data_IF_563720314435
#
_entry.id   IF_563720314435
#
_cell.length_a   1.000
_cell.length_b   1.000
_cell.length_c   1.000
_cell.angle_alpha   90.00
_cell.angle_beta   90.00
_cell.angle_gamma   90.00
#
_symmetry.space_group_name_H-M   'P 1'
#
loop_
_entity.id
_entity.type
_entity.pdbx_description
1 polymer ?
#
# COMPACT_ATOMS: atom_id res chain seq x y z
N UNK A 1 6.29 14.58 -2.34
CA UNK A 1 5.81 13.36 -1.86
C UNK A 1 6.75 12.94 -0.55
N UNK A 2 8.35 13.19 -1.21
CA UNK A 2 9.71 12.26 -0.91
C UNK A 2 10.07 13.03 0.14
N UNK A 3 10.13 14.30 0.59
CA UNK A 3 10.38 15.02 1.17
C UNK A 3 9.80 15.52 2.21
N UNK A 4 8.15 15.19 2.25
CA UNK A 4 7.25 15.34 2.90
C UNK A 4 6.86 14.08 4.39
N UNK A 5 7.41 13.49 3.43
CA UNK A 5 7.34 11.99 3.78
C UNK A 5 8.90 11.35 4.94
N UNK A 6 9.78 12.07 4.31
CA UNK A 6 11.15 12.24 5.09
C UNK A 6 11.05 13.15 6.48
N UNK A 7 10.58 14.18 6.48
CA UNK A 7 10.39 15.02 7.22
C UNK A 7 9.15 14.57 8.48
N UNK A 8 8.00 13.71 8.50
CA UNK A 8 7.35 12.75 8.86
C UNK A 8 7.64 11.57 9.63
N UNK A 9 8.73 11.23 8.81
CA UNK A 9 9.44 10.04 9.93
C UNK A 9 10.44 10.84 10.66
N UNK A 10 11.18 11.83 10.28
CA UNK A 10 12.03 12.86 11.20
C UNK A 10 11.03 12.70 12.58
N UNK A 11 9.74 13.86 12.81
CA UNK A 11 9.27 14.06 13.64
C UNK A 11 8.62 12.54 14.37
N UNK A 12 8.21 11.64 13.96
CA UNK A 12 8.35 10.47 14.36
C UNK A 12 9.22 9.79 15.32
N UNK A 13 10.45 9.83 14.19
CA UNK A 13 11.39 9.74 15.34
C UNK A 13 11.81 10.15 16.58
N UNK A 14 12.02 11.48 16.28
CA UNK A 14 11.63 12.50 17.83
C UNK A 14 10.44 12.49 18.75
N UNK A 15 9.36 12.30 18.69
CA UNK A 15 8.65 11.51 19.33
C UNK A 15 8.98 10.36 19.73
N UNK A 16 9.40 9.39 19.72
CA UNK A 16 9.31 8.02 20.04
C UNK A 16 10.72 8.00 20.70
N UNK A 17 11.62 9.09 20.50
CA UNK A 17 12.65 9.07 21.52
C UNK A 17 12.64 9.80 22.45
N UNK A 18 11.80 10.73 22.56
CA UNK A 18 11.31 11.22 23.42
C UNK A 18 10.49 10.49 25.11
N UNK A 19 10.68 8.96 24.36
CA UNK A 19 9.56 8.27 24.90
C UNK A 19 7.98 8.18 24.96
N UNK A 20 7.85 8.95 24.29
CA UNK A 20 5.83 9.30 23.93
C UNK A 20 5.91 7.90 22.85
N UNK A 21 4.53 7.47 23.73
CA UNK A 21 3.78 6.00 22.69
C UNK A 21 2.42 6.61 23.08
N UNK A 22 1.36 7.81 23.05
CA UNK A 22 0.59 7.43 22.79
C UNK A 22 0.09 7.81 21.32
N UNK A 23 -1.17 7.00 20.41
CA UNK A 23 -0.96 6.80 19.21
C UNK A 23 -0.37 6.12 18.33
N UNK A 24 1.04 5.38 18.80
CA UNK A 24 1.52 4.73 18.30
C UNK A 24 1.18 2.86 17.22
N UNK A 25 0.11 2.71 18.77
CA UNK A 25 -1.25 1.63 18.04
C UNK A 25 -2.41 2.00 17.76
N UNK A 26 -3.21 1.17 17.45
CA UNK A 26 -4.45 1.51 17.13
C UNK A 26 -4.83 2.03 18.38
N UNK A 27 -5.95 2.54 18.58
CA UNK A 27 -7.05 3.17 19.71
C UNK A 27 -8.24 2.29 19.96
N UNK A 28 -8.79 1.45 19.29
CA UNK A 28 -9.50 0.32 18.98
C UNK A 28 -9.12 -0.89 18.23
N UNK A 29 -9.34 -2.01 19.72
CA UNK A 29 -8.70 -3.15 18.89
C UNK A 29 -9.34 -3.56 17.59
N UNK A 30 -9.08 -4.10 16.45
CA UNK A 30 -9.08 -4.27 14.93
C UNK A 30 -9.19 -3.10 14.04
N UNK A 31 -9.21 -1.56 14.44
CA UNK A 31 -8.47 -0.56 13.40
C UNK A 31 -7.32 -0.84 13.13
N UNK A 32 -6.88 -0.15 11.97
CA UNK A 32 -5.64 0.34 11.35
C UNK A 32 -4.55 0.98 12.28
N UNK A 33 -2.98 -0.12 12.63
CA UNK A 33 -1.91 0.84 13.65
C UNK A 33 -1.47 1.73 12.62
N UNK A 34 -0.84 2.65 12.97
CA UNK A 34 -0.10 3.85 12.35
C UNK A 34 0.72 2.91 11.16
N UNK A 35 1.37 1.88 11.61
CA UNK A 35 2.43 0.89 11.09
C UNK A 35 1.66 0.21 9.85
N UNK A 36 0.51 0.01 9.89
CA UNK A 36 -0.65 -0.64 9.14
C UNK A 36 -0.54 0.24 7.93
N UNK A 37 -1.25 1.66 8.60
CA UNK A 37 -1.46 2.70 7.70
C UNK A 37 -0.48 3.28 6.49
N UNK A 38 1.06 3.28 7.49
CA UNK A 38 1.95 3.75 6.52
C UNK A 38 2.35 2.57 5.36
N UNK A 39 2.37 1.35 6.36
CA UNK A 39 2.73 0.51 5.10
C UNK A 39 1.69 0.41 3.96
N UNK A 40 0.35 0.13 4.02
CA UNK A 40 -0.75 0.84 3.59
C UNK A 40 -0.45 1.93 2.29
N UNK A 41 -0.15 2.77 2.43
CA UNK A 41 0.03 3.79 1.83
C UNK A 41 1.30 4.55 0.74
N UNK A 42 2.29 3.25 1.36
CA UNK A 42 3.68 3.30 0.65
C UNK A 42 4.71 3.86 1.34
N UNK A 43 4.69 4.31 2.62
CA UNK A 43 5.54 5.60 3.36
C UNK A 43 6.56 4.53 4.15
N UNK A 44 7.76 3.89 3.36
CA UNK A 44 8.72 3.14 3.69
C UNK A 44 9.48 3.85 4.74
N UNK A 45 10.07 5.34 4.87
CA UNK A 45 10.50 6.14 5.74
C UNK A 45 9.97 6.12 7.13
N UNK A 46 8.54 6.38 7.09
CA UNK A 46 7.60 6.70 7.71
C UNK A 46 7.43 4.92 8.68
N UNK A 47 7.29 3.95 7.90
CA UNK A 47 7.34 2.80 8.53
C UNK A 47 8.54 2.48 9.17
N UNK A 48 10.03 2.84 8.81
CA UNK A 48 10.86 2.50 9.20
C UNK A 48 11.33 3.10 10.31
N UNK A 49 10.86 4.65 10.15
CA UNK A 49 10.75 5.38 12.00
C UNK A 49 10.12 4.89 13.11
N UNK A 50 8.78 4.40 12.38
CA UNK A 50 7.92 3.29 13.69
C UNK A 50 8.50 2.27 14.24
N UNK A 51 8.81 1.01 13.14
CA UNK A 51 9.98 -0.04 13.64
C UNK A 51 11.28 0.71 14.76
N UNK A 52 11.45 1.97 15.02
CA UNK A 52 12.45 2.43 15.75
C UNK A 52 12.15 2.28 17.41
N UNK A 53 10.71 1.82 17.60
CA UNK A 53 9.59 1.65 18.80
C UNK A 53 9.89 0.19 19.14
N UNK A 54 9.88 -0.13 20.32
CA UNK A 54 10.21 -1.46 20.81
C UNK A 54 9.05 -1.78 20.72
N UNK A 55 7.64 -1.33 21.32
CA UNK A 55 6.17 -1.28 21.27
C UNK A 55 5.64 -1.69 19.92
N UNK A 56 6.07 -0.81 18.96
CA UNK A 56 5.48 -1.00 17.87
C UNK A 56 5.96 -2.14 17.02
N UNK A 57 7.27 -2.48 17.46
CA UNK A 57 7.85 -4.22 16.91
C UNK A 57 7.10 -4.98 17.26
N UNK A 58 7.06 -5.30 18.78
CA UNK A 58 6.07 -5.95 19.48
C UNK A 58 4.63 -6.28 19.14
N UNK A 59 3.92 -5.52 18.60
CA UNK A 59 2.59 -5.13 17.65
C UNK A 59 2.84 -5.28 16.10
N UNK A 60 4.15 -5.94 15.60
CA UNK A 60 4.61 -5.94 14.30
C UNK A 60 3.10 -6.32 13.39
N UNK A 61 2.50 -7.74 13.74
CA UNK A 61 1.61 -8.46 13.73
C UNK A 61 0.43 -8.73 13.65
N UNK A 62 -0.07 -7.45 14.68
CA UNK A 62 -1.40 -6.92 15.03
C UNK A 62 -1.71 -6.49 13.72
N UNK A 63 -3.45 -7.53 13.36
CA UNK A 63 -4.02 -7.76 12.36
C UNK A 63 -5.45 -6.52 12.49
N UNK A 64 -5.90 -6.35 11.97
CA UNK A 64 -7.17 -5.81 11.86
C UNK A 64 -8.70 -6.80 11.34
N UNK A 65 -9.52 -6.09 11.53
CA UNK A 65 -11.00 -7.30 11.39
C UNK A 65 -10.72 -7.96 10.13
N UNK A 66 -10.16 -7.78 9.26
CA UNK A 66 -10.34 -7.92 7.83
C UNK A 66 -9.02 -9.02 8.02
N UNK A 67 -8.15 -9.25 8.75
CA UNK A 67 -6.59 -9.32 9.23
C UNK A 67 -5.50 -9.30 8.40
N UNK A 68 -5.76 -7.89 7.94
CA UNK A 68 -4.83 -7.35 7.54
C UNK A 68 -3.72 -6.95 8.56
N UNK A 69 -2.76 -7.64 8.00
CA UNK A 69 -1.59 -7.10 8.71
C UNK A 69 -0.83 -5.57 8.42
N UNK A 70 0.20 -4.99 8.79
CA UNK A 70 1.39 -4.24 8.42
C UNK A 70 2.03 -4.60 7.09
N UNK A 71 2.18 -6.14 7.06
CA UNK A 71 2.87 -6.80 6.15
C UNK A 71 2.06 -6.89 4.73
N UNK A 72 0.50 -7.28 5.09
CA UNK A 72 -0.07 -8.01 4.09
C UNK A 72 -0.86 -5.91 3.06
N UNK A 73 -0.48 -5.12 4.29
CA UNK A 73 -0.94 -4.07 4.00
C UNK A 73 0.08 -3.09 2.64
N UNK A 74 1.73 -3.55 2.98
CA UNK A 74 2.18 -3.00 1.97
C UNK A 74 2.59 -4.25 0.57
N UNK A 75 1.68 -5.32 0.70
CA UNK A 75 2.26 -6.58 -0.37
C UNK A 75 0.56 -5.50 -0.75
N UNK A 76 -0.56 -4.76 -0.57
CA UNK A 76 -1.63 -4.27 -1.60
C UNK A 76 -1.16 -3.31 -2.62
N UNK A 77 -0.18 -2.83 -2.32
CA UNK A 77 0.22 -1.45 -2.91
C UNK A 77 -0.97 -0.65 -3.22
N UNK A 78 -2.02 -0.68 -2.46
CA UNK A 78 -2.95 0.27 -2.97
C UNK A 78 -2.87 1.25 -3.91
N UNK A 79 -1.89 1.91 -3.73
CA UNK A 79 -2.02 3.39 -4.60
C UNK A 79 -1.40 3.38 -5.75
N UNK A 80 -1.03 1.91 -6.56
CA UNK A 80 -0.95 1.60 -7.49
C UNK A 80 -2.15 0.67 -8.07
N UNK A 81 -2.63 0.20 -7.29
CA UNK A 81 -4.26 -1.16 -6.86
C UNK A 81 -5.17 -0.95 -7.17
N UNK A 82 -5.63 0.39 -6.50
CA UNK A 82 -6.67 1.02 -6.52
C UNK A 82 -7.66 1.28 -7.26
N UNK A 83 -7.23 0.95 -9.08
CA UNK A 83 -8.57 0.67 -10.17
C UNK A 83 -8.28 -0.46 -10.36
N UNK A 84 -7.61 -1.55 -10.09
CA UNK A 84 -8.03 -2.76 -10.34
C UNK A 84 -8.81 -2.90 -9.35
N UNK A 85 -8.81 -3.21 -7.53
CA UNK A 85 -8.88 -3.54 -6.61
C UNK A 85 -10.76 -2.57 -6.74
N UNK A 86 -11.32 -1.70 -7.52
CA UNK A 86 -12.42 -0.69 -7.61
C UNK A 86 -11.86 0.21 -8.74
N UNK A 87 -11.99 -0.71 -9.99
CA UNK A 87 -12.18 0.25 -11.18
C UNK A 87 -13.33 1.46 -11.41
N UNK A 88 -14.29 1.21 -10.93
CA UNK A 88 -15.22 2.29 -10.42
C UNK A 88 -14.38 3.91 -10.32
N UNK A 89 -13.42 3.93 -9.83
CA UNK A 89 -12.12 5.06 -9.49
C UNK A 89 -12.03 5.83 -10.51
N UNK A 90 -11.45 4.98 -12.06
CA UNK A 90 -11.29 5.67 -12.68
C UNK A 90 -12.20 6.54 -13.84
N UNK A 91 -13.50 6.02 -13.36
CA UNK A 91 -15.01 7.22 -14.25
C UNK A 91 -14.80 8.14 -13.16
N UNK A 92 -14.67 8.32 -12.11
CA UNK A 92 -14.52 9.82 -11.34
C UNK A 92 -13.24 10.33 -11.53
N UNK A 93 -13.51 11.55 -11.73
CA UNK A 93 -12.27 12.57 -11.96
C UNK A 93 -11.64 13.07 -11.07
N UNK A 94 -12.43 13.69 -9.70
CA UNK A 94 -12.32 14.01 -8.36
C UNK A 94 -11.49 12.82 -7.22
N UNK A 95 -11.74 11.25 -7.80
CA UNK A 95 -10.99 10.08 -7.25
C UNK A 95 -9.46 9.72 -7.76
N UNK A 96 -9.97 10.00 -9.25
CA UNK A 96 -8.99 9.19 -10.07
C UNK A 96 -7.79 10.50 -10.48
N UNK A 97 -7.92 11.74 -10.11
CA UNK A 97 -6.59 12.80 -10.60
C UNK A 97 -6.23 12.57 -9.71
N UNK A 98 -6.51 13.06 -8.06
CA UNK A 98 -5.36 13.01 -6.95
C UNK A 98 -4.74 11.87 -6.64
N UNK A 99 -4.70 10.63 -7.19
CA UNK A 99 -4.22 9.32 -7.21
C UNK A 99 -3.15 9.15 -8.27
N UNK A 100 -4.05 9.55 -9.92
CA UNK A 100 -2.88 9.67 -10.56
C UNK A 100 -1.73 10.74 -10.36
N UNK A 101 -1.58 11.77 -10.11
CA UNK A 101 -0.73 12.80 -10.36
C UNK A 101 0.44 12.21 -8.68
N UNK A 102 0.02 11.47 -7.63
CA UNK A 102 0.44 10.48 -6.62
C UNK A 102 1.52 9.46 -7.77
N UNK A 103 1.33 8.98 -8.77
CA UNK A 103 2.29 7.76 -9.26
C UNK A 103 3.31 8.10 -9.84
N UNK A 104 4.16 9.06 -9.96
CA UNK A 104 5.31 9.15 -9.99
C UNK A 104 6.48 8.53 -8.79
N UNK A 105 5.66 9.27 -7.45
CA UNK A 105 6.54 8.55 -6.30
C UNK A 105 6.36 6.98 -5.87
N UNK A 106 5.51 5.94 -6.59
CA UNK A 106 5.43 5.02 -7.11
C UNK A 106 6.18 4.45 -7.74
N UNK A 107 6.57 4.89 -9.01
CA UNK A 107 6.98 4.09 -9.93
C UNK A 107 8.66 4.52 -10.66
N UNK A 108 8.75 5.75 -10.32
CA UNK A 108 9.97 6.47 -10.74
C UNK A 108 10.86 6.35 -9.09
N UNK A 109 11.07 5.98 -8.41
CA UNK A 109 12.01 5.42 -7.38
C UNK A 109 12.72 4.07 -8.05
N UNK A 110 14.03 3.97 -7.99
CA UNK A 110 14.83 2.90 -8.51
C UNK A 110 14.81 1.87 -7.22
N UNK A 111 14.02 1.58 -5.72
CA UNK A 111 13.16 1.21 -5.15
C UNK A 111 11.94 1.53 -4.98
N UNK A 112 10.90 0.75 -5.45
CA UNK A 112 9.88 1.15 -5.33
C UNK A 112 9.05 1.10 -4.00
N UNK A 113 8.77 1.96 -2.89
CA UNK A 113 8.27 2.57 -2.15
C UNK A 113 7.79 1.62 -1.24
N UNK A 114 7.04 0.65 -1.85
CA UNK A 114 6.06 -0.31 -1.24
C UNK A 114 6.58 -1.73 -1.56
N UNK A 115 7.75 -2.03 -2.18
CA UNK A 115 8.77 -2.88 -2.11
C UNK A 115 9.38 -2.74 -1.43
N UNK A 116 9.94 -1.61 -0.95
CA UNK A 116 10.81 -1.01 0.27
C UNK A 116 10.24 -1.01 1.87
N UNK A 117 8.94 -0.96 1.67
CA UNK A 117 7.82 -1.13 3.20
C UNK A 117 7.58 -2.37 3.21
N UNK A 118 7.61 -3.06 2.52
CA UNK A 118 7.60 -4.85 2.92
C UNK A 118 8.77 -5.59 3.34
N UNK A 119 10.07 -4.76 2.44
CA UNK A 119 11.31 -5.47 3.01
C UNK A 119 11.82 -5.03 4.42
N UNK A 120 11.41 -3.42 4.80
CA UNK A 120 11.74 -3.11 6.31
C UNK A 120 10.77 -3.74 7.02
N UNK A 121 9.45 -4.70 7.08
CA UNK A 121 8.71 -4.94 8.16
C UNK A 121 9.26 -6.68 7.76
N UNK A 122 9.96 -7.02 6.78
CA UNK A 122 10.27 -8.52 6.93
C UNK A 122 12.03 -8.80 7.87
N UNK A 123 12.69 -7.68 7.41
CA UNK A 123 13.99 -7.44 8.26
C UNK A 123 13.50 -7.17 9.99
N UNK A 124 12.62 -6.50 10.00
CA UNK A 124 12.09 -6.10 11.81
C UNK A 124 11.09 -7.71 11.89
N UNK A 125 11.03 -8.54 11.35
CA UNK A 125 10.37 -10.07 11.78
C UNK A 125 9.03 -10.06 11.95
N UNK A 126 8.51 -9.15 10.92
CA UNK A 126 7.05 -9.46 10.46
C UNK A 126 6.87 -10.64 9.57
N UNK A 127 5.37 -11.33 9.72
CA UNK A 127 4.90 -12.32 9.09
C UNK A 127 4.84 -12.49 7.95
N UNK A 128 5.11 -13.30 7.16
CA UNK A 128 4.69 -13.27 5.79
C UNK A 128 3.83 -13.70 5.02
N UNK A 129 2.34 -14.12 5.28
CA UNK A 129 1.45 -15.05 5.14
C UNK A 129 0.45 -14.72 3.91
N UNK A 130 1.61 -15.37 2.40
CA UNK A 130 0.60 -15.35 1.21
C UNK A 130 -0.47 -15.68 1.00
N UNK A 131 -0.77 -16.82 1.86
CA UNK A 131 -2.23 -17.37 1.74
C UNK A 131 -3.33 -16.44 1.99
N UNK A 132 -2.87 -16.04 3.41
CA UNK A 132 -3.98 -14.96 4.52
C UNK A 132 -4.03 -13.58 3.08
N UNK A 133 -2.91 -13.21 2.62
CA UNK A 133 -2.34 -12.21 2.20
C UNK A 133 -3.57 -12.23 0.50
N UNK A 134 -3.31 -13.18 0.03
CA UNK A 134 -4.17 -13.44 -0.98
C UNK A 134 -6.05 -13.37 -0.83
N UNK A 135 -5.77 -13.93 0.11
CA UNK A 135 -7.80 -13.65 0.92
C UNK A 135 -7.83 -12.72 1.51
N UNK A 136 -7.22 -12.04 1.89
CA UNK A 136 -7.42 -10.31 2.42
C UNK A 136 -7.74 -10.03 0.93
N UNK A 137 -6.69 -9.83 0.13
CA UNK A 137 -7.06 -9.12 -1.58
C UNK A 137 -8.05 -9.02 -1.82
N UNK A 138 -8.41 -10.53 -1.67
CA UNK A 138 -9.49 -10.98 -2.59
C UNK A 138 -11.44 -10.87 -2.20
N UNK A 139 -11.51 -10.55 -0.89
CA UNK A 139 -12.13 -10.13 0.02
C UNK A 139 -12.37 -8.44 0.32
N UNK A 140 -11.12 -7.78 0.10
CA UNK A 140 -11.37 -6.27 0.18
C UNK A 140 -11.44 -5.90 -1.16
N UNK A 141 -11.23 -6.44 -2.10
CA UNK A 141 -11.20 -5.74 -3.22
C UNK A 141 -12.29 -7.12 -4.06
N UNK A 142 -13.66 -6.59 -4.12
CA UNK A 142 -14.60 -7.64 -4.63
C UNK A 142 -15.34 -7.00 -6.23
N UNK A 143 -14.82 -6.33 -6.35
CA UNK A 143 -15.38 -5.43 -7.85
C UNK A 143 -14.61 -6.08 -9.55
N UNK A 144 -13.62 -6.70 -8.88
CA UNK A 144 -12.49 -7.07 -10.29
C UNK A 144 -13.07 -8.19 -11.25
N UNK A 145 -12.70 -8.06 -12.48
CA UNK A 145 -12.58 -8.82 -13.16
C UNK A 145 -12.29 -10.70 -12.65
N UNK A 146 -13.15 -11.75 -13.16
CA UNK A 146 -12.63 -13.18 -13.27
C UNK A 146 -11.28 -13.57 -13.19
N UNK A 147 -10.72 -12.70 -14.82
CA UNK A 147 -9.43 -13.30 -14.74
C UNK A 147 -8.36 -12.76 -14.01
N UNK A 148 -8.86 -11.51 -13.45
CA UNK A 148 -7.88 -11.01 -12.13
C UNK A 148 -8.20 -11.18 -11.17
N UNK A 149 -9.10 -11.92 -10.76
CA UNK A 149 -9.41 -13.21 -9.23
C UNK A 149 -8.20 -14.16 -9.65
N UNK A 150 -8.19 -15.04 -10.78
CA UNK A 150 -7.65 -15.84 -11.17
C UNK A 150 -6.01 -15.69 -11.44
N UNK A 151 -5.29 -14.66 -11.80
CA UNK A 151 -4.10 -14.19 -11.58
C UNK A 151 -3.91 -13.91 -10.18
N UNK A 152 -4.77 -13.59 -9.47
CA UNK A 152 -4.19 -13.00 -8.17
C UNK A 152 -4.26 -14.46 -6.96
N UNK A 153 -5.37 -15.67 -7.19
CA UNK A 153 -5.18 -16.84 -6.69
C UNK A 153 -3.72 -17.45 -7.25
N UNK A 154 -3.69 -17.77 -8.43
CA UNK A 154 -2.07 -17.81 -9.05
C UNK A 154 -0.62 -17.86 -8.75
N UNK A 155 -1.15 -16.27 -8.08
CA UNK A 155 0.52 -15.64 -7.62
C UNK A 155 1.17 -16.36 -6.85
N UNK A 156 2.72 -16.16 -7.19
CA UNK A 156 3.88 -16.62 -6.37
C UNK A 156 3.74 -15.21 -5.37
N UNK A 157 4.16 -13.99 -5.82
CA UNK A 157 4.60 -12.88 -5.72
C UNK A 157 3.08 -11.49 -6.19
N UNK A 158 2.31 -11.96 -5.06
CA UNK A 158 0.88 -11.06 -4.88
C UNK A 158 1.17 -9.43 -5.13
N UNK A 159 2.57 -8.87 -4.72
CA UNK A 159 2.71 -7.40 -4.47
C UNK A 159 2.79 -7.01 -6.12
N UNK A 160 3.84 -8.12 -6.49
CA UNK A 160 4.06 -7.82 -7.76
C UNK A 160 3.33 -8.32 -9.10
N UNK A 161 2.46 -9.20 -8.92
CA UNK A 161 1.40 -9.73 -9.66
C UNK A 161 -0.17 -8.52 -9.57
N UNK A 162 -0.39 -7.88 -8.32
CA UNK A 162 -1.45 -6.83 -8.26
C UNK A 162 -0.49 -5.35 -8.76
N UNK A 163 0.53 -5.11 -8.67
CA UNK A 163 1.18 -3.99 -9.26
C UNK A 163 0.99 -4.07 -11.13
N UNK A 164 1.58 -5.00 -11.50
CA UNK A 164 1.79 -4.96 -13.65
C UNK A 164 0.29 -5.12 -13.56
N UNK A 165 -0.85 -5.62 -12.89
CA UNK A 165 -2.29 -5.76 -13.00
C UNK A 165 -2.48 -4.26 -12.72
N UNK A 166 -2.28 -3.02 -11.83
CA UNK A 166 -2.90 -2.20 -11.58
C UNK A 166 -2.18 -1.09 -13.15
N UNK A 167 -0.48 -1.36 -13.13
CA UNK A 167 0.14 -0.67 -14.04
C UNK A 167 -0.57 -0.72 -15.75
N UNK A 168 -1.29 -1.95 -16.11
CA UNK A 168 -1.81 -2.33 -17.52
C UNK A 168 -3.55 -1.60 -17.10
N UNK A 169 -3.81 -1.48 -16.07
CA UNK A 169 -5.07 -0.85 -16.22
C UNK A 169 -4.90 0.60 -16.20
N UNK A 170 -4.46 1.31 -15.17
CA UNK A 170 -4.06 2.82 -15.86
C UNK A 170 -3.52 2.82 -16.85
N UNK A 171 -2.82 2.31 -17.66
CA UNK A 171 -2.01 2.39 -18.84
C UNK A 171 -2.88 2.42 -19.86
N UNK A 172 -4.19 1.42 -19.90
CA UNK A 172 -5.14 1.62 -20.83
C UNK A 172 -6.33 2.80 -20.59
N UNK A 173 -6.65 3.21 -19.38
CA UNK A 173 -7.21 4.35 -18.85
C UNK A 173 -6.33 5.48 -19.94
N UNK A 174 -5.71 5.57 -19.26
CA UNK A 174 -4.64 7.11 -20.11
C UNK A 174 -4.52 6.96 -21.18
N UNK A 175 -4.42 5.50 -21.98
CA UNK A 175 -4.67 5.49 -23.16
C UNK A 175 -5.95 6.08 -24.29
N UNK A 176 -7.21 5.74 -23.42
CA UNK A 176 -8.42 5.69 -23.56
C UNK A 176 -8.55 7.85 -23.46
N UNK A 177 -8.09 8.36 -22.73
CA UNK A 177 -8.31 9.91 -22.80
C UNK A 177 -7.39 10.09 -23.56
N UNK A 178 -6.35 10.03 -23.63
CA UNK A 178 -5.26 10.47 -25.07
C UNK A 178 -6.07 10.26 -26.19
N UNK A 179 -6.96 8.94 -26.69
CA UNK A 179 -7.63 9.07 -27.69
C UNK A 179 -8.72 9.95 -27.91
N UNK A 180 -9.45 10.28 -26.72
CA UNK A 180 -10.54 11.17 -26.79
C UNK A 180 -10.31 12.43 -26.59
N UNK A 181 -8.95 12.80 -26.32
CA UNK A 181 -8.14 13.99 -26.39
C UNK A 181 -7.23 14.75 -27.74
N UNK A 182 -7.92 13.48 -28.53
CA UNK A 182 -6.82 13.15 -30.22
C UNK A 182 -5.50 13.22 -29.95
N UNK A 183 -4.53 13.20 -28.78
CA UNK A 183 -3.27 13.40 -28.74
C UNK A 183 -2.81 11.93 -29.07
N UNK A 184 -2.94 10.90 -29.32
CA UNK A 184 -3.15 9.88 -29.87
C UNK A 184 -4.12 9.19 -30.71
N UNK A 185 -3.38 8.45 -32.05
CA UNK A 185 -4.39 7.47 -32.38
C UNK A 185 -5.10 6.20 -32.54
#
# INVERSE_FOLDING_TARGET
MMAAEAKAADDIRQYIASGATAGLLEEEKGQQSPLMTAAYMGYPNVVSALLTSRLVKAHINDADEMGLTPWIAAVFSMKQTLWTCNPAVLDNPFKFIPMFVTQPYYTSNSVPPYKKARELLEAAGATHDMAQAKTVWLTACENQSAATKAKVKASTDLQKTVQDIGAADLNTQVTKLMQKAGVVK
#
